data_IF_715626488548
#
_entry.id   IF_715626488548
#
_cell.length_a   1.000
_cell.length_b   1.000
_cell.length_c   1.000
_cell.angle_alpha   90.00
_cell.angle_beta   90.00
_cell.angle_gamma   90.00
#
_symmetry.space_group_name_H-M   'P 1'
#
loop_
_entity.id
_entity.type
_entity.pdbx_description
1 polymer ?
#
# COMPACT_ATOMS: atom_id res chain seq x y z
N UNK A 1 -4.58 29.12 8.23
CA UNK A 1 -5.94 29.33 7.97
C UNK A 1 -5.73 28.81 5.90
N UNK A 2 -6.26 27.36 6.31
CA UNK A 2 -6.45 26.94 5.07
C UNK A 2 -7.74 26.96 3.75
N UNK A 3 -7.41 27.58 2.69
CA UNK A 3 -8.03 28.06 1.86
C UNK A 3 -9.43 27.05 1.35
N UNK A 4 -10.72 27.42 2.11
CA UNK A 4 -11.55 26.35 1.44
C UNK A 4 -11.46 26.87 0.05
N UNK A 5 -11.67 25.24 -0.50
CA UNK A 5 -11.24 25.33 -2.09
C UNK A 5 -12.25 24.24 -2.37
N UNK A 6 -13.17 24.59 -3.40
CA UNK A 6 -14.06 24.13 -4.38
C UNK A 6 -13.34 22.00 -5.06
N UNK A 7 -13.95 21.70 -5.30
CA UNK A 7 -13.54 20.40 -5.43
C UNK A 7 -14.76 19.72 -6.39
N UNK A 8 -15.03 19.82 -8.12
CA UNK A 8 -15.95 19.50 -8.68
C UNK A 8 -17.31 20.19 -7.59
N UNK A 9 -18.44 19.64 -7.52
CA UNK A 9 -19.48 20.57 -6.63
C UNK A 9 -19.60 20.05 -5.38
N UNK A 10 -18.45 19.61 -4.76
CA UNK A 10 -18.09 19.81 -3.66
C UNK A 10 -17.01 21.52 -2.72
N UNK A 11 -17.83 21.71 -1.69
CA UNK A 11 -16.67 22.57 -0.85
C UNK A 11 -16.32 22.26 0.22
N UNK A 12 -14.78 22.13 0.10
CA UNK A 12 -13.78 21.88 0.89
C UNK A 12 -13.85 22.51 2.30
N UNK A 13 -14.04 22.00 3.36
CA UNK A 13 -14.02 22.89 4.72
C UNK A 13 -12.59 22.45 5.20
N UNK A 14 -12.79 21.52 5.81
CA UNK A 14 -11.38 21.49 6.58
C UNK A 14 -10.71 19.79 6.17
N UNK A 15 -9.46 20.28 6.53
CA UNK A 15 -8.71 18.53 6.36
C UNK A 15 -8.91 17.39 7.37
N UNK A 16 -9.19 16.53 7.59
CA UNK A 16 -9.66 15.91 8.37
C UNK A 16 -8.04 14.82 8.51
N UNK A 17 -7.37 14.42 7.39
CA UNK A 17 -6.27 13.54 7.37
C UNK A 17 -5.69 13.32 6.13
N UNK A 18 -4.48 12.79 5.97
CA UNK A 18 -3.36 12.28 5.12
C UNK A 18 -2.98 11.26 5.19
N UNK A 19 -2.95 10.60 4.14
CA UNK A 19 -2.00 8.96 3.82
C UNK A 19 -1.28 8.82 2.59
N UNK A 20 -0.73 7.81 2.14
CA UNK A 20 -0.25 7.47 1.44
C UNK A 20 -0.69 7.82 -0.03
N UNK A 21 -2.21 7.38 -0.24
CA UNK A 21 -2.92 7.50 -1.54
C UNK A 21 -3.23 8.76 -2.18
N UNK A 22 -3.81 9.96 -0.88
CA UNK A 22 -4.49 11.30 -0.50
C UNK A 22 -4.67 11.85 0.65
N UNK A 23 -4.86 12.87 0.50
CA UNK A 23 -5.78 13.50 1.56
C UNK A 23 -7.13 13.68 1.73
N UNK A 24 -7.40 13.57 2.88
CA UNK A 24 -9.62 13.56 3.35
C UNK A 24 -9.46 14.87 4.20
N UNK A 25 -10.67 15.27 3.23
CA UNK A 25 -11.38 16.48 3.75
C UNK A 25 -12.59 16.20 4.17
N UNK A 26 -13.14 17.04 4.75
CA UNK A 26 -14.55 17.37 5.69
C UNK A 26 -15.39 18.03 4.26
N UNK A 27 -15.92 17.97 3.50
CA UNK A 27 -16.45 19.03 2.74
C UNK A 27 -18.66 19.20 2.66
N UNK A 28 -18.84 20.18 2.39
CA UNK A 28 -20.23 19.85 1.92
C UNK A 28 -20.69 19.79 0.68
N UNK A 29 -21.62 18.91 0.47
CA UNK A 29 -22.12 18.32 -1.02
C UNK A 29 -23.30 19.43 -1.49
N UNK A 30 -23.58 19.36 -2.18
CA UNK A 30 -24.60 20.33 -3.28
C UNK A 30 -25.59 20.68 -2.53
N UNK A 31 -26.28 19.42 -1.79
CA UNK A 31 -27.29 19.88 -0.64
C UNK A 31 -27.00 20.53 0.68
N UNK A 32 -26.10 20.56 0.83
CA UNK A 32 -25.28 21.22 1.95
C UNK A 32 -25.12 19.79 3.12
N UNK A 33 -24.96 18.93 3.38
CA UNK A 33 -24.48 17.97 3.50
C UNK A 33 -23.26 17.43 3.65
N UNK A 34 -22.40 17.25 4.91
CA UNK A 34 -21.67 17.03 5.67
C UNK A 34 -21.24 15.43 4.62
N UNK A 35 -19.87 15.48 4.00
CA UNK A 35 -19.41 14.34 3.31
C UNK A 35 -17.48 14.28 3.71
N UNK A 36 -17.36 13.05 3.64
CA UNK A 36 -15.84 13.10 3.63
C UNK A 36 -15.00 13.07 2.13
N UNK A 37 -14.00 13.81 1.86
CA UNK A 37 -14.10 13.74 0.17
C UNK A 37 -12.25 13.48 0.05
N UNK A 38 -11.90 12.35 -0.44
CA UNK A 38 -10.79 11.71 -0.16
C UNK A 38 -10.27 12.32 -1.77
N UNK A 39 -8.80 13.19 -1.53
CA UNK A 39 -8.57 13.97 -3.35
C UNK A 39 -7.19 12.58 -3.29
N UNK A 40 -6.63 12.32 -4.15
CA UNK A 40 -5.60 11.08 -4.52
C UNK A 40 -4.72 11.94 -4.80
N UNK A 41 -3.22 11.69 -4.27
CA UNK A 41 -2.11 12.61 -4.95
C UNK A 41 -1.92 12.54 -5.92
N UNK A 42 -1.16 13.43 -6.85
CA UNK A 42 -0.42 13.53 -8.12
C UNK A 42 -0.16 12.41 -8.29
N UNK A 43 0.81 11.33 -7.54
CA UNK A 43 1.59 9.99 -7.98
C UNK A 43 0.78 9.06 -8.24
N UNK A 44 -0.44 9.23 -7.91
CA UNK A 44 -1.50 7.81 -7.80
C UNK A 44 -2.25 8.38 -9.21
N UNK A 45 -2.40 9.79 -9.37
CA UNK A 45 -3.48 10.60 -10.36
C UNK A 45 -2.74 10.02 -11.58
N UNK A 46 -1.59 10.24 -11.75
CA UNK A 46 -0.81 10.01 -13.01
C UNK A 46 -0.84 8.12 -13.50
N UNK A 47 -1.30 7.44 -12.27
CA UNK A 47 -1.09 5.99 -13.05
C UNK A 47 -2.82 5.27 -13.50
N UNK A 48 -3.05 5.68 -14.96
CA UNK A 48 -3.42 5.47 -15.21
C UNK A 48 -4.48 3.95 -15.14
N UNK A 49 -3.42 2.76 -15.08
CA UNK A 49 -4.36 1.62 -14.83
C UNK A 49 -4.65 1.62 -13.57
N UNK A 50 -4.03 2.06 -12.36
CA UNK A 50 -4.27 2.27 -11.40
C UNK A 50 -5.84 2.37 -10.91
N UNK A 51 -6.20 3.73 -11.77
CA UNK A 51 -7.11 4.51 -12.02
C UNK A 51 -8.15 3.71 -12.57
N UNK A 52 -7.83 3.13 -13.41
CA UNK A 52 -9.36 2.47 -14.33
C UNK A 52 -9.50 1.59 -13.48
N UNK A 53 -8.39 0.26 -12.22
CA UNK A 53 -9.01 -0.74 -11.82
C UNK A 53 -9.94 0.05 -10.61
N UNK A 54 -8.91 0.87 -10.06
CA UNK A 54 -10.33 1.68 -8.68
C UNK A 54 -11.65 2.27 -9.34
N UNK A 55 -11.53 2.94 -10.26
CA UNK A 55 -12.98 2.65 -11.35
C UNK A 55 -13.80 1.85 -11.28
N UNK A 56 -13.75 0.60 -11.05
CA UNK A 56 -14.26 -0.81 -11.44
C UNK A 56 -14.51 -0.79 -10.05
N UNK A 57 -13.48 -0.98 -9.10
CA UNK A 57 -13.65 -1.31 -7.41
C UNK A 57 -15.19 -0.16 -7.05
N UNK A 58 -14.98 0.57 -7.46
CA UNK A 58 -15.52 2.19 -6.80
C UNK A 58 -16.71 1.67 -7.44
N UNK A 59 -17.26 1.29 -8.57
CA UNK A 59 -18.72 1.05 -9.04
C UNK A 59 -19.50 -0.08 -7.98
N UNK A 60 -18.53 -1.14 -7.81
CA UNK A 60 -19.17 -2.17 -6.94
C UNK A 60 -19.05 -1.63 -5.39
N UNK A 61 -18.37 -0.80 -5.05
CA UNK A 61 -18.16 -0.26 -3.43
C UNK A 61 -19.49 0.42 -3.17
N UNK A 62 -20.04 1.18 -4.48
CA UNK A 62 -21.04 2.30 -4.74
C UNK A 62 -22.59 1.30 -4.11
N UNK A 63 -22.21 -0.36 -4.48
CA UNK A 63 -23.56 -1.26 -4.06
C UNK A 63 -23.95 -1.72 -2.70
N UNK A 64 -22.75 -1.62 -1.75
CA UNK A 64 -22.51 -1.54 -0.06
C UNK A 64 -22.83 -1.11 0.41
N UNK A 65 -24.01 -1.58 1.61
CA UNK A 65 -25.06 -1.10 1.87
C UNK A 65 -24.39 -1.51 3.43
N UNK A 66 -24.47 -0.69 4.33
CA UNK A 66 -24.48 -1.32 5.89
C UNK A 66 -24.47 -0.67 7.05
N UNK A 67 -25.07 -0.70 8.43
CA UNK A 67 -25.27 -0.05 9.53
C UNK A 67 -23.55 0.79 9.90
N UNK A 68 -22.76 -0.48 9.44
CA UNK A 68 -21.34 -0.18 10.34
C UNK A 68 -20.36 -0.01 9.01
N UNK A 69 -20.59 0.99 7.82
CA UNK A 69 -19.90 1.53 6.85
C UNK A 69 -20.32 3.24 6.31
N UNK A 70 -19.00 3.44 6.70
CA UNK A 70 -19.41 4.95 5.42
C UNK A 70 -18.87 4.29 3.87
N UNK A 71 -20.14 4.37 3.57
CA UNK A 71 -20.77 4.37 2.13
C UNK A 71 -20.11 5.19 1.41
N UNK A 72 -19.37 4.65 0.03
CA UNK A 72 -19.41 5.14 -1.23
C UNK A 72 -20.45 5.95 -1.87
N UNK A 73 -20.70 7.81 -1.63
CA UNK A 73 -21.22 8.17 -2.50
C UNK A 73 -21.03 8.71 -3.63
N UNK A 74 -20.19 8.58 -4.16
CA UNK A 74 -19.58 9.73 -5.44
C UNK A 74 -17.97 9.21 -5.60
N UNK A 75 -17.67 9.93 -6.99
CA UNK A 75 -16.18 9.46 -7.51
C UNK A 75 -16.24 10.34 -8.56
N UNK A 76 -15.02 10.99 -8.79
CA UNK A 76 -14.72 11.27 -9.84
C UNK A 76 -12.99 11.02 -10.24
N UNK A 77 -13.11 9.99 -11.06
CA UNK A 77 -11.35 9.76 -10.85
C UNK A 77 -10.91 9.70 -12.70
N UNK A 78 -11.74 10.60 -13.15
CA UNK A 78 -11.03 11.41 -14.69
C UNK A 78 -10.19 12.53 -15.03
N UNK A 79 -11.01 13.52 -13.75
CA UNK A 79 -10.34 14.51 -13.91
C UNK A 79 -8.56 15.27 -13.29
N UNK A 80 -8.24 16.33 -13.42
CA UNK A 80 -7.09 16.76 -13.07
C UNK A 80 -6.64 16.06 -11.80
N UNK A 81 -7.68 16.12 -10.76
CA UNK A 81 -7.73 16.38 -9.66
C UNK A 81 -8.83 14.84 -8.79
N UNK A 82 -8.38 14.00 -9.32
CA UNK A 82 -8.85 12.51 -8.91
C UNK A 82 -9.67 12.77 -7.31
N UNK A 83 -11.03 12.10 -7.40
CA UNK A 83 -11.57 12.11 -5.76
C UNK A 83 -12.45 10.96 -5.28
N UNK A 84 -13.04 10.63 -4.23
CA UNK A 84 -13.67 9.67 -3.64
C UNK A 84 -14.57 10.43 -2.60
N UNK A 85 -15.53 10.23 -2.84
CA UNK A 85 -16.67 10.79 -1.67
C UNK A 85 -16.98 9.92 -0.61
N UNK A 86 -17.55 9.64 0.47
CA UNK A 86 -18.18 8.84 1.11
C UNK A 86 -18.88 9.52 1.96
N UNK A 87 -19.45 9.00 2.82
CA UNK A 87 -20.51 9.47 4.17
C UNK A 87 -19.51 9.68 5.39
N UNK A 88 -19.89 11.09 5.56
CA UNK A 88 -18.79 11.29 6.51
C UNK A 88 -19.41 10.91 7.91
N UNK A 89 -18.74 10.62 9.11
CA UNK A 89 -19.04 9.53 10.36
C UNK A 89 -18.04 10.20 11.04
N UNK A 90 -19.36 11.34 11.97
CA UNK A 90 -18.80 12.19 13.06
C UNK A 90 -18.45 11.30 14.56
N UNK A 91 -17.07 11.06 14.69
CA UNK A 91 -16.90 10.46 15.64
C UNK A 91 -15.23 10.41 15.95
N UNK A 92 -14.53 9.92 17.00
CA UNK A 92 -13.12 9.53 16.90
C UNK A 92 -12.67 7.90 16.07
N UNK A 93 -11.97 8.26 15.66
CA UNK A 93 -10.87 6.60 15.32
C UNK A 93 -11.05 5.73 16.36
N UNK A 94 -11.05 4.15 16.17
CA UNK A 94 -10.31 3.71 17.66
C UNK A 94 -9.42 3.64 18.02
N UNK A 95 -8.52 3.68 17.36
CA UNK A 95 -7.26 3.92 17.37
C UNK A 95 -6.95 5.29 18.73
N UNK A 96 -7.46 6.12 18.26
CA UNK A 96 -7.64 7.55 19.14
C UNK A 96 -8.43 6.93 20.51
N UNK A 97 -9.40 6.59 20.71
CA UNK A 97 -10.19 6.36 21.89
C UNK A 97 -9.04 5.21 23.09
N UNK A 98 -9.04 4.36 21.96
CA UNK A 98 -8.12 3.02 22.56
C UNK A 98 -6.92 3.71 23.35
N UNK A 99 -6.17 4.87 22.66
CA UNK A 99 -4.80 5.71 22.94
C UNK A 99 -5.57 6.83 24.22
N UNK A 100 -6.58 6.95 24.21
CA UNK A 100 -6.50 7.82 25.65
C UNK A 100 -7.72 7.21 26.48
N UNK A 101 -8.13 6.03 26.79
CA UNK A 101 -9.32 5.18 27.56
C UNK A 101 -8.71 4.05 27.75
N UNK A 102 -7.89 3.52 26.89
CA UNK A 102 -7.31 2.10 27.06
C UNK A 102 -8.36 1.00 26.76
N UNK A 103 -7.91 -0.37 26.93
CA UNK A 103 -8.86 -1.00 25.72
C UNK A 103 -10.28 -0.92 26.32
N UNK A 104 -11.42 -1.56 25.16
CA UNK A 104 -12.76 -1.74 25.50
C UNK A 104 -12.81 -2.67 26.42
N UNK A 105 -13.83 -2.76 26.64
CA UNK A 105 -14.06 -4.15 28.08
C UNK A 105 -16.23 -4.25 27.63
N UNK A 106 -16.46 -5.41 27.86
CA UNK A 106 -17.75 -5.59 28.28
C UNK A 106 -18.37 -5.67 26.58
N UNK A 107 -19.71 -4.80 26.86
CA UNK A 107 -20.76 -4.58 26.09
C UNK A 107 -20.15 -3.70 24.95
N UNK A 108 -19.51 -2.81 24.98
CA UNK A 108 -18.77 -1.99 24.31
C UNK A 108 -17.48 -3.02 23.33
N UNK A 109 -16.97 -3.48 23.66
CA UNK A 109 -15.99 -4.60 23.29
C UNK A 109 -16.68 -5.29 22.35
N UNK A 110 -18.27 -6.09 22.87
CA UNK A 110 -19.38 -7.16 22.08
C UNK A 110 -19.50 -6.22 20.94
N UNK A 111 -19.86 -4.80 21.01
CA UNK A 111 -20.52 -3.88 20.04
C UNK A 111 -19.53 -3.99 18.77
N UNK A 112 -18.39 -3.44 19.28
CA UNK A 112 -17.02 -3.16 18.31
C UNK A 112 -17.18 -4.72 17.48
N UNK A 113 -16.77 -5.81 18.24
CA UNK A 113 -16.22 -6.93 17.67
C UNK A 113 -17.78 -7.31 16.32
N UNK A 114 -18.61 -7.60 17.19
CA UNK A 114 -20.09 -7.71 16.08
C UNK A 114 -19.86 -6.90 14.87
N UNK A 115 -20.21 -5.20 15.07
CA UNK A 115 -20.59 -4.35 13.80
C UNK A 115 -19.57 -4.36 13.24
N UNK A 116 -18.12 -4.67 13.49
CA UNK A 116 -16.86 -5.07 12.75
C UNK A 116 -17.29 -6.04 12.09
N UNK A 117 -17.91 -7.48 12.20
CA UNK A 117 -18.01 -8.53 11.72
C UNK A 117 -19.04 -8.32 10.58
N UNK A 118 -20.01 -7.21 11.02
CA UNK A 118 -21.69 -6.76 10.39
C UNK A 118 -20.89 -6.09 9.05
N UNK A 119 -20.15 -5.37 8.85
CA UNK A 119 -19.01 -4.42 8.25
C UNK A 119 -18.66 -5.36 7.36
N UNK A 120 -18.19 -6.40 7.60
CA UNK A 120 -16.81 -7.17 6.45
C UNK A 120 -18.27 -8.35 5.99
N UNK A 121 -18.75 -8.57 6.32
CA UNK A 121 -19.67 -9.37 5.83
C UNK A 121 -20.27 -8.78 5.14
N UNK A 122 -20.76 -7.82 5.20
CA UNK A 122 -21.87 -6.77 3.75
C UNK A 122 -21.09 -6.33 2.74
N UNK A 123 -19.51 -6.19 2.87
CA UNK A 123 -18.51 -5.90 1.99
C UNK A 123 -18.22 -7.22 1.32
N UNK A 124 -17.97 -8.13 1.57
CA UNK A 124 -18.18 -9.85 1.36
C UNK A 124 -18.88 -10.27 0.40
N UNK A 125 -20.27 -9.93 0.94
CA UNK A 125 -21.33 -10.13 0.44
C UNK A 125 -21.36 -9.96 -1.50
N UNK A 126 -20.96 -8.33 -1.25
CA UNK A 126 -21.36 -7.37 -2.57
C UNK A 126 -19.69 -7.99 -3.45
N UNK A 127 -19.07 -9.18 -3.35
CA UNK A 127 -17.54 -9.72 -3.86
C UNK A 127 -16.37 -8.46 -4.11
N UNK A 128 -16.49 -7.78 -2.89
CA UNK A 128 -15.11 -6.53 -2.44
C UNK A 128 -14.72 -7.13 -1.00
N UNK A 129 -13.56 -6.56 -1.17
CA UNK A 129 -12.69 -7.33 -0.09
C UNK A 129 -12.12 -5.47 0.46
N UNK A 130 -11.92 -5.32 1.83
CA UNK A 130 -11.55 -4.28 2.74
C UNK A 130 -10.34 -4.17 2.48
N UNK A 131 -9.49 -5.04 2.80
CA UNK A 131 -7.85 -4.75 2.78
C UNK A 131 -7.08 -3.93 3.61
N UNK A 132 -7.52 -3.22 4.40
CA UNK A 132 -6.43 -2.07 5.26
C UNK A 132 -7.66 -1.63 6.82
N UNK A 133 -8.02 -2.64 7.11
CA UNK A 133 -9.15 -2.99 8.30
C UNK A 133 -8.21 -3.00 9.52
N UNK A 134 -8.25 -1.85 10.31
CA UNK A 134 -7.19 -1.54 11.30
C UNK A 134 -8.01 -0.32 12.24
N UNK A 135 -7.55 -0.01 13.35
CA UNK A 135 -7.85 0.34 14.68
C UNK A 135 -8.22 2.61 13.91
N UNK A 136 -7.12 2.74 12.58
CA UNK A 136 -7.09 4.18 12.79
C UNK A 136 -8.68 4.19 11.83
N UNK A 137 -8.99 3.06 10.48
CA UNK A 137 -10.08 2.93 9.70
C UNK A 137 -11.17 2.36 10.76
N UNK A 138 -11.61 2.44 11.52
CA UNK A 138 -12.71 2.59 12.21
C UNK A 138 -13.13 3.89 13.00
N UNK A 139 -14.39 4.64 13.24
CA UNK A 139 -14.73 5.16 13.64
C UNK A 139 -15.43 4.85 15.12
N UNK A 140 -15.60 5.52 15.81
CA UNK A 140 -16.46 5.15 16.76
C UNK A 140 -17.58 6.04 16.76
N UNK A 141 -18.80 6.64 16.69
CA UNK A 141 -19.76 7.32 16.20
C UNK A 141 -21.16 6.75 17.59
N UNK A 142 -21.38 7.59 18.14
CA UNK A 142 -22.67 7.42 19.48
C UNK A 142 -22.03 5.26 20.09
N UNK A 143 -20.85 5.11 19.83
CA UNK A 143 -20.58 3.79 20.77
C UNK A 143 -21.02 3.04 19.97
N UNK A 144 -20.99 2.68 18.60
CA UNK A 144 -21.20 1.73 17.38
C UNK A 144 -19.93 2.04 16.17
N UNK A 145 -19.23 1.14 16.30
CA UNK A 145 -18.19 0.99 15.14
C UNK A 145 -18.58 1.07 13.70
N UNK A 146 -17.88 2.24 12.59
CA UNK A 146 -18.16 2.31 11.69
C UNK A 146 -16.74 2.28 10.63
N UNK A 147 -16.94 1.70 9.97
CA UNK A 147 -15.49 1.11 8.74
C UNK A 147 -15.36 2.39 7.77
N UNK A 148 -14.30 2.92 7.66
CA UNK A 148 -13.97 4.00 6.77
C UNK A 148 -13.06 3.16 5.36
N UNK A 149 -12.96 4.07 4.36
CA UNK A 149 -11.76 3.62 3.47
C UNK A 149 -11.64 2.63 3.20
N UNK A 150 -12.44 1.64 2.74
CA UNK A 150 -12.79 -0.07 2.51
C UNK A 150 -12.24 0.23 0.66
N UNK A 151 -11.20 -0.99 0.44
CA UNK A 151 -10.98 -0.85 -0.87
C UNK A 151 -9.90 -0.29 -1.58
N UNK A 152 -9.53 1.06 -1.28
CA UNK A 152 -8.86 1.89 -2.06
C UNK A 152 -7.57 1.58 -2.26
N UNK A 153 -6.53 1.18 -1.13
CA UNK A 153 -5.32 1.28 -0.79
C UNK A 153 -4.53 -0.08 -2.17
N UNK A 154 -5.85 -1.15 -2.48
CA UNK A 154 -5.16 -2.34 -3.36
C UNK A 154 -5.58 -2.41 -4.59
N UNK A 155 -6.49 -1.24 -5.06
CA UNK A 155 -6.72 -0.72 -6.26
C UNK A 155 -5.71 -0.24 -7.09
N UNK A 156 -4.69 0.82 -5.86
CA UNK A 156 -3.82 1.23 -6.63
C UNK A 156 -2.48 0.81 -5.76
N UNK A 157 -1.98 -0.48 -5.18
CA UNK A 157 -1.02 -0.96 -4.99
C UNK A 157 -0.83 -2.53 -5.43
N UNK A 158 -1.30 -2.64 -6.56
CA UNK A 158 -0.74 -4.39 -6.84
C UNK A 158 0.53 -4.08 -7.81
N UNK A 159 1.40 -3.28 -7.62
CA UNK A 159 2.61 -3.08 -8.50
C UNK A 159 3.32 -2.63 -7.19
N UNK A 160 3.20 -1.85 -6.17
CA UNK A 160 4.21 -1.27 -5.33
C UNK A 160 4.48 -2.04 -4.18
N UNK A 161 4.54 -3.20 -3.63
CA UNK A 161 4.43 -4.03 -2.53
C UNK A 161 6.27 -4.96 -3.21
N UNK A 162 6.32 -4.98 -4.60
CA UNK A 162 7.42 -6.04 -4.50
C UNK A 162 8.24 -4.92 -5.12
N UNK A 163 8.36 -3.78 -5.62
CA UNK A 163 9.46 -3.27 -6.10
C UNK A 163 10.42 -2.47 -5.22
N UNK A 164 9.95 -2.07 -3.97
CA UNK A 164 10.77 -1.41 -2.86
C UNK A 164 11.24 -1.78 -1.99
N UNK A 165 10.87 -2.84 -1.74
CA UNK A 165 11.28 -3.65 -0.40
C UNK A 165 10.51 -2.52 1.46
N UNK A 166 9.66 -1.64 0.39
CA UNK A 166 8.76 -1.34 1.41
C UNK A 166 7.50 -1.55 2.04
N UNK A 167 7.55 -2.17 3.40
CA UNK A 167 6.36 -2.35 3.82
C UNK A 167 5.33 -1.34 3.74
N UNK A 168 4.53 -1.40 2.79
CA UNK A 168 3.41 -0.09 2.76
C UNK A 168 2.51 -0.43 3.97
N UNK A 169 1.57 0.37 4.69
CA UNK A 169 0.46 -0.20 5.47
C UNK A 169 1.30 0.01 6.98
N UNK A 170 0.41 -0.80 8.18
CA UNK A 170 0.36 -1.27 9.45
C UNK A 170 0.79 -2.65 9.42
N UNK A 171 2.30 -3.19 9.73
CA UNK A 171 2.12 -4.59 9.31
C UNK A 171 1.81 -5.31 10.02
N UNK A 172 1.56 -4.66 11.82
CA UNK A 172 0.38 -5.44 12.36
C UNK A 172 -1.12 -6.06 12.53
N UNK A 173 -1.47 -5.26 11.17
CA UNK A 173 -3.19 -5.67 10.61
C UNK A 173 -3.37 -6.74 9.44
N UNK A 174 -1.67 -6.61 8.81
CA UNK A 174 -1.69 -7.22 7.24
C UNK A 174 -2.01 -8.90 7.72
N UNK A 175 -2.64 -9.77 6.82
CA UNK A 175 -2.14 -11.01 6.74
C UNK A 175 -1.00 -11.80 6.43
N UNK A 176 -0.32 -12.93 7.05
CA UNK A 176 0.43 -13.43 6.59
C UNK A 176 0.91 -13.66 5.05
N UNK A 177 -0.35 -14.28 4.62
CA UNK A 177 -0.35 -14.42 3.03
C UNK A 177 0.14 -13.55 2.24
N UNK A 178 -0.31 -12.11 2.64
CA UNK A 178 -0.66 -11.22 1.75
C UNK A 178 1.35 -10.01 2.38
N UNK A 179 1.87 -10.20 3.81
CA UNK A 179 2.92 -9.88 3.28
C UNK A 179 3.94 -10.80 3.24
N UNK A 180 3.79 -12.20 2.42
CA UNK A 180 4.81 -13.30 1.41
C UNK A 180 4.34 -12.71 0.32
N UNK A 181 3.41 -12.28 -0.27
CA UNK A 181 3.20 -11.12 -1.73
C UNK A 181 2.32 -11.80 -2.37
N UNK A 182 0.83 -12.73 -1.46
CA UNK A 182 0.14 -13.17 -2.17
C UNK A 182 -1.18 -12.05 -1.63
N UNK A 183 -2.27 -12.23 -2.76
CA UNK A 183 -3.42 -11.36 -2.76
C UNK A 183 -4.11 -11.20 -2.07
N UNK A 184 -4.35 -10.31 -0.98
CA UNK A 184 -5.59 -9.84 -0.39
C UNK A 184 -6.88 -10.69 -0.58
N UNK A 185 -7.62 -11.71 0.16
CA UNK A 185 -8.74 -12.21 -0.36
C UNK A 185 -9.73 -11.67 1.19
N UNK A 186 -11.40 -12.21 0.89
CA UNK A 186 -11.73 -12.00 2.30
C UNK A 186 -11.10 -12.35 3.49
N UNK A 187 -10.45 -13.82 3.57
CA UNK A 187 -9.51 -14.50 4.94
C UNK A 187 -8.40 -13.39 5.01
N UNK A 188 -7.99 -12.60 4.47
CA UNK A 188 -7.39 -11.38 4.69
C UNK A 188 -7.69 -10.17 5.52
N UNK A 189 -8.97 -9.81 5.45
CA UNK A 189 -10.09 -8.99 6.06
C UNK A 189 -10.32 -9.82 7.51
N UNK A 190 -10.81 -11.30 7.24
CA UNK A 190 -10.87 -11.49 8.62
C UNK A 190 -9.49 -11.55 9.17
N UNK A 191 -8.39 -11.71 9.28
CA UNK A 191 -7.33 -11.75 9.97
C UNK A 191 -6.88 -10.18 10.79
N UNK A 192 -7.51 -9.11 9.54
CA UNK A 192 -7.08 -7.75 10.09
C UNK A 192 -8.35 -7.15 11.02
N UNK A 193 -9.41 -8.10 10.84
CA UNK A 193 -10.49 -8.11 12.29
C UNK A 193 -10.45 -8.46 13.49
N UNK A 194 -8.96 -9.89 13.49
CA UNK A 194 -8.96 -10.32 14.44
C UNK A 194 -7.98 -9.46 15.27
N UNK A 195 -6.98 -8.95 14.34
CA UNK A 195 -5.33 -8.35 14.81
C UNK A 195 -6.13 -6.76 15.97
N UNK A 196 -7.80 -6.22 14.74
CA UNK A 196 -8.29 -5.30 15.41
C UNK A 196 -9.12 -5.23 16.40
N UNK A 197 -9.65 -6.14 16.76
CA UNK A 197 -10.28 -6.47 17.86
C UNK A 197 -9.35 -7.37 19.05
N UNK A 198 -8.70 -8.08 18.67
CA UNK A 198 -7.40 -8.14 20.13
C UNK A 198 -6.38 -7.29 20.25
N UNK A 199 -6.51 -6.02 20.00
CA UNK A 199 -5.84 -4.95 20.20
C UNK A 199 -6.66 -4.28 21.05
N UNK A 200 -8.26 -3.57 20.52
CA UNK A 200 -9.27 -3.29 21.51
C UNK A 200 -9.25 -3.42 22.85
N UNK A 201 -9.26 -5.38 22.94
CA UNK A 201 -9.35 -5.96 23.87
C UNK A 201 -8.55 -6.11 25.12
N UNK A 202 -7.25 -5.86 24.63
CA UNK A 202 -6.10 -6.02 25.34
C UNK A 202 -5.45 -4.29 25.44
N UNK A 203 -5.49 -3.64 24.79
CA UNK A 203 -4.67 -2.20 24.62
C UNK A 203 -3.64 -2.64 23.84
N UNK A 204 -2.94 -3.53 23.56
CA UNK A 204 -1.44 -4.52 22.93
C UNK A 204 -1.78 -4.72 21.71
N UNK A 205 -0.73 -4.57 20.73
CA UNK A 205 -1.02 -5.29 19.31
C UNK A 205 -0.32 -6.42 19.41
N UNK A 206 -0.89 -7.66 19.10
CA UNK A 206 -1.09 -8.91 19.25
C UNK A 206 0.20 -9.00 18.83
N UNK A 207 0.96 -8.82 17.66
CA UNK A 207 2.07 -9.17 17.18
C UNK A 207 3.28 -8.23 17.67
N UNK A 208 2.99 -7.32 19.02
CA UNK A 208 3.75 -5.91 19.62
C UNK A 208 4.21 -5.02 18.50
N UNK A 209 4.98 -4.32 19.15
CA UNK A 209 5.34 -3.00 18.26
C UNK A 209 7.13 -2.87 18.12
N UNK A 210 7.14 -2.23 17.11
CA UNK A 210 8.79 -1.81 16.65
C UNK A 210 8.81 -1.45 15.17
N UNK A 211 10.25 -1.86 14.46
CA UNK A 211 10.59 -1.89 13.21
C UNK A 211 9.19 -2.57 12.06
N UNK A 212 8.76 -1.97 10.91
CA UNK A 212 7.86 -2.79 10.19
C UNK A 212 8.11 -3.97 9.76
N UNK A 213 9.59 -4.56 9.46
CA UNK A 213 10.29 -5.48 9.14
C UNK A 213 9.96 -6.25 10.54
N UNK A 214 10.49 -6.00 11.59
CA UNK A 214 10.00 -6.97 13.04
C UNK A 214 8.81 -7.33 13.16
N UNK A 215 7.86 -6.47 12.89
CA UNK A 215 6.64 -6.65 13.10
C UNK A 215 6.21 -7.47 12.42
N UNK A 216 6.45 -7.26 10.87
CA UNK A 216 6.08 -8.32 9.83
C UNK A 216 6.70 -9.57 9.77
N UNK A 217 7.63 -9.98 10.70
CA UNK A 217 8.22 -10.97 10.17
C UNK A 217 7.34 -11.72 11.52
N UNK A 218 7.08 -11.21 13.04
CA UNK A 218 6.50 -11.55 13.99
C UNK A 218 4.77 -11.94 13.71
N UNK A 219 4.37 -11.64 12.35
CA UNK A 219 3.32 -11.96 11.91
C UNK A 219 3.43 -13.29 11.47
N UNK A 220 4.15 -13.64 10.33
CA UNK A 220 4.32 -14.18 9.60
C UNK A 220 4.70 -15.69 10.39
N UNK A 221 5.48 -15.45 11.47
CA UNK A 221 6.45 -16.53 12.20
C UNK A 221 6.03 -17.10 13.62
N UNK A 222 5.57 -16.11 14.49
CA UNK A 222 4.92 -16.22 15.92
C UNK A 222 3.15 -16.23 16.28
N UNK A 223 2.90 -16.55 16.90
CA UNK A 223 1.71 -16.87 17.42
C UNK A 223 1.49 -15.38 17.95
N UNK A 224 0.31 -14.67 17.87
CA UNK A 224 -0.28 -13.52 18.51
C UNK A 224 -0.24 -13.50 19.86
N UNK A 225 -0.08 -12.42 20.97
CA UNK A 225 -0.49 -12.41 22.36
C UNK A 225 -1.81 -11.52 22.04
N UNK A 226 -2.54 -13.07 23.08
CA UNK A 226 -3.45 -12.67 23.36
C UNK A 226 -4.01 -13.08 25.12
N UNK A 227 -3.10 -12.38 25.90
CA UNK A 227 -3.28 -13.15 27.12
C UNK A 227 -3.95 -12.40 27.65
N UNK A 228 -4.36 -10.63 27.28
CA UNK A 228 -5.20 -9.90 27.58
C UNK A 228 -6.83 -10.08 27.33
N UNK A 229 -6.77 -10.43 26.83
CA UNK A 229 -8.17 -10.47 25.94
C UNK A 229 -9.10 -11.75 26.38
N UNK A 230 -10.11 -10.91 26.43
CA UNK A 230 -11.34 -11.48 27.24
C UNK A 230 -11.45 -13.45 26.69
N UNK A 231 -11.55 -14.60 28.35
CA UNK A 231 -11.74 -15.70 27.79
C UNK A 231 -12.50 -16.15 26.70
N UNK A 232 -13.90 -15.33 26.85
CA UNK A 232 -14.94 -15.83 25.55
C UNK A 232 -14.64 -15.29 24.22
N UNK A 233 -13.54 -14.50 24.05
CA UNK A 233 -13.30 -14.30 22.32
C UNK A 233 -12.03 -14.96 22.16
N UNK A 234 -11.35 -15.28 23.01
CA UNK A 234 -10.01 -15.60 22.86
C UNK A 234 -9.61 -16.79 21.82
N UNK A 235 -10.89 -18.20 21.57
CA UNK A 235 -11.39 -18.97 20.57
C UNK A 235 -11.34 -18.67 19.37
N UNK A 236 -12.16 -17.69 19.58
CA UNK A 236 -12.32 -17.13 17.99
C UNK A 236 -11.40 -16.19 17.22
N UNK A 237 -10.44 -15.18 18.66
CA UNK A 237 -9.35 -14.79 17.75
C UNK A 237 -7.70 -15.12 17.70
N UNK A 238 -8.28 -16.68 18.02
CA UNK A 238 -7.58 -17.17 16.93
C UNK A 238 -7.71 -18.26 16.05
N UNK A 239 -9.04 -18.46 16.03
CA UNK A 239 -9.25 -18.65 14.57
C UNK A 239 -9.22 -18.00 13.43
N UNK A 240 -9.50 -16.74 13.71
CA UNK A 240 -9.30 -15.37 12.66
C UNK A 240 -7.73 -15.06 12.62
N UNK A 241 -6.70 -15.36 13.49
CA UNK A 241 -5.64 -15.05 13.58
C UNK A 241 -4.49 -16.22 13.19
N UNK A 242 -5.07 -17.43 11.95
CA UNK A 242 -4.62 -19.01 11.75
C UNK A 242 -3.44 -18.22 10.76
N UNK A 243 -2.88 -18.56 10.81
CA UNK A 243 -1.90 -18.62 9.24
C UNK A 243 -2.19 -18.80 7.76
N UNK A 244 -2.47 -19.85 8.24
CA UNK A 244 -3.53 -20.75 7.15
C UNK A 244 -4.51 -19.60 6.74
N UNK A 245 -5.09 -18.88 5.49
CA UNK A 245 -5.88 -18.67 5.12
C UNK A 245 -7.35 -19.38 5.03
N UNK A 246 -7.14 -20.64 4.83
CA UNK A 246 -8.19 -21.67 4.62
C UNK A 246 -9.23 -22.12 5.87
N UNK A 247 -8.18 -21.57 6.89
CA UNK A 247 -8.19 -22.39 8.47
C UNK A 247 -9.54 -20.93 8.60
N UNK A 248 -9.28 -19.86 8.65
CA UNK A 248 -10.11 -18.54 9.49
C UNK A 248 -11.44 -19.03 8.67
N UNK A 249 -12.70 -18.26 9.74
CA UNK A 249 -13.91 -18.31 9.54
C UNK A 249 -14.13 -17.56 8.16
N UNK A 250 -15.22 -17.51 7.81
CA UNK A 250 -16.28 -16.34 6.83
C UNK A 250 -16.40 -15.50 7.56
N UNK A 251 -16.34 -13.87 7.13
CA UNK A 251 -17.19 -13.34 7.50
C UNK A 251 -18.52 -13.10 8.11
N UNK A 252 -19.34 -14.08 7.34
CA UNK A 252 -20.49 -13.96 7.53
C UNK A 252 -21.06 -14.88 8.87
N UNK A 253 -19.84 -16.03 8.84
CA UNK A 253 -19.80 -16.97 10.21
C UNK A 253 -19.53 -16.42 11.41
N UNK A 254 -18.47 -15.34 11.05
CA UNK A 254 -18.11 -14.87 12.23
C UNK A 254 -19.08 -13.90 12.67
N UNK A 255 -20.04 -12.94 11.93
CA UNK A 255 -21.59 -12.55 12.36
C UNK A 255 -21.95 -13.05 13.06
N UNK A 256 -22.45 -14.03 12.18
CA UNK A 256 -23.27 -15.33 13.00
C UNK A 256 -22.71 -16.00 14.74
N UNK A 257 -21.92 -16.21 14.69
CA UNK A 257 -21.00 -16.55 16.28
C UNK A 257 -21.05 -15.08 17.08
N UNK A 258 -21.04 -13.81 16.80
CA UNK A 258 -21.23 -13.07 17.44
C UNK A 258 -22.74 -12.23 17.71
N UNK A 259 -23.67 -13.11 17.26
CA UNK A 259 -25.20 -12.88 17.06
C UNK A 259 -25.43 -11.42 15.92
N UNK A 260 -24.76 -10.90 15.65
CA UNK A 260 -24.93 -10.13 14.28
C UNK A 260 -26.06 -10.39 13.23
N UNK A 261 -26.21 -9.27 12.75
CA UNK A 261 -27.37 -9.62 11.89
C UNK A 261 -26.78 -9.84 10.29
N UNK A 262 -27.59 -10.98 9.33
CA UNK A 262 -27.22 -10.85 7.88
C UNK A 262 -26.96 -9.81 7.03
N UNK A 263 -25.80 -10.11 6.06
CA UNK A 263 -26.02 -8.88 5.58
C UNK A 263 -27.08 -8.45 4.77
N UNK A 264 -27.36 -6.93 4.29
CA UNK A 264 -29.05 -6.62 3.34
C UNK A 264 -28.33 -7.19 2.20
N UNK A 265 -29.51 -7.87 1.82
CA UNK A 265 -29.78 -8.14 -0.37
C UNK A 265 -28.82 -7.19 -0.13
N UNK A 266 -27.73 -7.30 -1.78
CA UNK A 266 -27.61 -6.38 -2.44
C UNK A 266 -28.76 -6.04 -3.44
N UNK A 267 -28.46 -4.47 -3.55
CA UNK A 267 -29.43 -3.96 -4.48
C UNK A 267 -30.27 -4.49 -5.60
N UNK A 268 -31.49 -5.01 -5.88
CA UNK A 268 -31.46 -5.99 -6.99
C UNK A 268 -31.01 -5.14 -8.50
N UNK A 269 -30.01 -5.51 -9.50
CA UNK A 269 -29.63 -5.08 -10.45
C UNK A 269 -30.63 -4.23 -11.01
N UNK A 270 -30.78 -2.90 -11.21
CA UNK A 270 -32.15 -2.32 -12.00
C UNK A 270 -31.97 -3.43 -13.57
N UNK A 271 -32.77 -3.39 -14.15
CA UNK A 271 -32.89 -3.97 -15.15
C UNK A 271 -31.61 -3.79 -16.25
N UNK A 272 -30.51 -3.62 -16.72
CA UNK A 272 -29.62 -2.77 -17.76
C UNK A 272 -31.06 -2.49 -18.57
N UNK A 273 -31.40 -1.12 -18.50
CA UNK A 273 -32.14 -0.48 -19.91
C UNK A 273 -31.30 -1.64 -21.62
N UNK A 274 -32.56 -1.91 -21.57
CA UNK A 274 -32.24 -3.09 -22.89
C UNK A 274 -31.47 -2.22 -23.91
N UNK A 275 -29.93 -2.62 -24.02
CA UNK A 275 -29.49 -1.94 -25.25
C UNK A 275 -29.50 -2.13 -26.22
N UNK A 276 -29.79 -0.57 -26.74
CA UNK A 276 -30.09 -0.39 -28.43
C UNK A 276 -29.57 -1.72 -29.03
N UNK A 277 -30.38 -2.44 -29.95
CA UNK A 277 -29.91 -3.20 -30.71
C UNK A 277 -28.45 -3.06 -31.50
N UNK A 278 -27.47 -3.94 -30.76
CA UNK A 278 -26.00 -3.88 -31.12
C UNK A 278 -26.05 -4.47 -32.79
N UNK A 279 -25.04 -3.00 -33.79
CA UNK A 279 -25.32 -3.34 -35.06
C UNK A 279 -24.64 -4.80 -35.14
N UNK A 280 -24.78 -5.41 -35.92
CA UNK A 280 -24.22 -6.84 -36.21
C UNK A 280 -22.37 -6.82 -36.08
N UNK A 281 -22.34 -8.09 -35.29
CA UNK A 281 -20.78 -8.26 -34.64
C UNK A 281 -20.55 -8.36 -36.39
N UNK A 282 -19.44 -7.53 -36.65
CA UNK A 282 -18.21 -7.73 -37.81
C UNK A 282 -17.06 -8.67 -37.30
N UNK A 283 -17.31 -10.02 -38.20
CA UNK A 283 -16.32 -10.97 -37.70
C UNK A 283 -14.83 -10.26 -37.19
N UNK A 284 -14.54 -10.55 -36.03
CA UNK A 284 -13.17 -9.75 -35.62
C UNK A 284 -12.22 -10.97 -36.25
N UNK A 285 -11.52 -9.97 -37.66
CA UNK A 285 -10.27 -10.81 -37.95
C UNK A 285 -9.07 -10.05 -36.98
N UNK A 286 -8.24 -10.97 -36.78
CA UNK A 286 -7.32 -10.91 -35.74
C UNK A 286 -6.01 -9.82 -36.56
N UNK A 287 -6.22 -8.84 -36.12
CA UNK A 287 -5.00 -7.65 -37.13
C UNK A 287 -3.66 -8.48 -36.34
N UNK A 288 -2.81 -8.55 -37.14
CA UNK A 288 -1.20 -9.61 -37.08
C UNK A 288 -0.91 -8.83 -36.05
N UNK A 289 0.30 -10.12 -35.39
CA UNK A 289 0.91 -9.79 -34.58
C UNK A 289 1.66 -8.66 -33.93
N UNK A 290 1.75 -7.54 -34.65
CA UNK A 290 2.38 -6.44 -34.39
C UNK A 290 1.94 -5.53 -33.05
N UNK A 291 1.32 -5.67 -32.24
CA UNK A 291 0.55 -5.19 -31.15
C UNK A 291 1.39 -5.55 -29.85
N UNK A 292 1.51 -6.57 -30.10
CA UNK A 292 2.02 -7.75 -28.82
C UNK A 292 3.32 -7.44 -28.32
N UNK A 293 3.95 -6.96 -29.67
CA UNK A 293 5.77 -6.64 -29.30
C UNK A 293 5.80 -5.08 -28.56
N UNK A 294 4.77 -4.29 -28.93
CA UNK A 294 5.00 -2.78 -28.41
C UNK A 294 4.85 -2.34 -26.92
N UNK A 295 3.88 -3.62 -26.05
CA UNK A 295 3.81 -3.55 -24.76
C UNK A 295 4.92 -4.22 -23.88
N UNK A 296 5.49 -5.21 -24.60
CA UNK A 296 6.73 -6.03 -23.88
C UNK A 296 8.08 -5.01 -24.55
N UNK A 297 8.06 -4.18 -25.31
CA UNK A 297 9.00 -3.37 -25.50
C UNK A 297 9.07 -1.58 -24.68
N UNK A 298 7.91 -1.78 -24.18
CA UNK A 298 7.60 -0.53 -23.15
C UNK A 298 8.26 -0.53 -21.83
N UNK A 299 7.93 -2.07 -21.37
CA UNK A 299 8.07 -2.79 -20.12
C UNK A 299 9.90 -2.79 -19.82
N UNK A 300 10.23 -3.47 -21.22
CA UNK A 300 11.64 -3.91 -21.57
C UNK A 300 12.72 -2.34 -21.19
N UNK A 301 12.02 -1.35 -21.76
CA UNK A 301 12.84 -0.03 -21.88
C UNK A 301 12.58 0.24 -20.28
N UNK A 302 11.72 0.51 -19.69
CA UNK A 302 11.72 1.04 -18.39
C UNK A 302 12.64 0.35 -17.47
N UNK A 303 12.04 -1.08 -17.55
CA UNK A 303 13.38 -1.63 -16.22
C UNK A 303 14.53 -1.56 -16.50
N UNK A 304 15.33 -1.11 -18.30
CA UNK A 304 16.59 -1.09 -18.75
C UNK A 304 16.85 0.55 -18.08
N UNK A 305 16.01 1.47 -18.53
CA UNK A 305 16.37 2.65 -17.84
C UNK A 305 16.58 3.12 -16.15
N UNK A 306 15.54 2.16 -15.19
CA UNK A 306 15.76 2.15 -14.36
C UNK A 306 17.33 1.40 -14.07
N UNK A 307 17.49 0.09 -14.38
CA UNK A 307 19.05 -0.17 -14.14
C UNK A 307 19.93 -0.02 -14.45
N UNK A 308 20.17 0.89 -15.75
CA UNK A 308 20.73 1.67 -15.72
C UNK A 308 21.29 2.97 -14.92
N UNK A 309 20.16 3.63 -14.55
CA UNK A 309 20.48 4.55 -13.14
C UNK A 309 21.18 3.89 -12.06
N UNK A 310 21.11 2.54 -11.42
CA UNK A 310 21.35 2.35 -10.54
C UNK A 310 23.00 1.51 -10.83
N UNK A 311 23.38 0.93 -11.94
CA UNK A 311 24.64 0.59 -12.30
C UNK A 311 25.65 2.18 -12.28
N UNK A 312 24.88 3.09 -13.29
CA UNK A 312 25.83 4.23 -12.76
C UNK A 312 26.32 5.07 -11.79
N UNK A 313 24.59 5.00 -10.46
CA UNK A 313 24.85 5.52 -9.64
C UNK A 313 25.79 4.85 -8.44
N UNK A 314 25.61 3.51 -8.70
CA UNK A 314 26.44 2.77 -7.47
C UNK A 314 27.79 2.98 -7.80
N UNK A 315 28.11 2.91 -9.44
CA UNK A 315 29.95 3.11 -9.41
C UNK A 315 30.11 4.82 -9.31
N UNK A 316 29.18 5.53 -9.43
CA UNK A 316 29.65 6.72 -8.66
C UNK A 316 30.13 7.19 -7.08
N UNK A 317 29.27 6.23 -6.29
CA UNK A 317 28.94 6.10 -5.14
C UNK A 317 30.62 5.14 -4.51
N UNK A 318 30.96 4.24 -5.78
CA UNK A 318 31.96 3.03 -5.32
C UNK A 318 33.12 3.82 -5.67
N UNK A 319 33.30 4.51 -6.55
CA UNK A 319 34.22 5.66 -6.81
C UNK A 319 34.91 6.72 -5.41
N UNK A 320 33.71 7.27 -5.85
CA UNK A 320 34.30 8.43 -3.87
C UNK A 320 34.08 7.35 -3.06
N UNK A 321 33.58 6.42 -2.65
CA UNK A 321 34.11 5.64 -1.40
C UNK A 321 35.70 4.93 -1.51
N UNK A 322 35.61 4.27 -2.90
CA UNK A 322 37.34 4.45 -2.60
C UNK A 322 38.63 5.25 -2.84
N UNK A 323 38.26 6.54 -3.56
CA UNK A 323 38.88 7.49 -3.51
C UNK A 323 38.88 7.78 -2.08
N UNK A 324 37.79 8.36 -1.58
CA UNK A 324 38.02 8.77 0.15
C UNK A 324 38.59 7.77 1.07
N UNK A 325 38.50 6.51 1.14
CA UNK A 325 39.38 5.77 1.84
C UNK A 325 41.06 4.89 1.05
N UNK A 326 41.36 5.57 0.10
CA UNK A 326 42.38 5.34 -0.37
C UNK A 326 43.74 5.36 0.24
N UNK A 327 43.28 6.44 1.08
CA UNK A 327 45.08 6.51 1.73
C UNK A 327 44.96 6.12 2.74
N UNK A 328 44.06 6.06 4.08
CA UNK A 328 43.97 5.26 5.25
C UNK A 328 43.76 3.84 5.28
N UNK A 329 43.18 3.21 4.25
CA UNK A 329 43.09 1.89 3.89
C UNK A 329 42.86 1.21 2.63
N UNK A 330 44.47 1.28 2.15
CA UNK A 330 44.48 1.25 0.59
C UNK A 330 43.90 -0.36 -0.23
N UNK A 331 43.65 -1.33 1.20
CA UNK A 331 43.07 -2.77 0.44
C UNK A 331 42.10 -2.87 0.58
N UNK A 332 41.01 -1.84 1.36
CA UNK A 332 39.73 -1.40 0.99
C UNK A 332 38.82 -0.89 -0.08
N UNK A 333 39.90 0.21 -0.35
CA UNK A 333 39.77 0.95 -1.58
C UNK A 333 39.50 -0.37 -2.66
N UNK A 334 40.53 -1.38 -2.59
CA UNK A 334 40.98 -2.09 -3.75
C UNK A 334 39.52 -2.81 -3.80
N UNK A 335 38.85 -3.40 -2.53
CA UNK A 335 38.07 -4.30 -2.68
C UNK A 335 36.46 -3.89 -2.69
N UNK A 336 36.35 -2.40 -2.44
CA UNK A 336 34.90 -1.99 -2.81
C UNK A 336 35.03 -1.77 -4.23
N UNK A 337 36.14 -1.45 -5.11
CA UNK A 337 36.00 -1.46 -6.72
C UNK A 337 36.09 -2.75 -7.31
N UNK A 338 36.92 -3.71 -6.46
CA UNK A 338 36.43 -5.48 -6.74
C UNK A 338 34.82 -5.58 -6.77
N UNK A 339 34.60 -5.53 -5.44
CA UNK A 339 33.16 -5.92 -5.60
C UNK A 339 32.17 -5.49 -6.29
N UNK A 340 32.70 -3.91 -6.95
CA UNK A 340 31.62 -3.10 -7.98
C UNK A 340 31.89 -3.88 -9.40
N UNK A 341 33.63 -4.18 -9.76
CA UNK A 341 33.70 -4.63 -10.94
C UNK A 341 33.36 -6.45 -11.08
N UNK A 342 33.08 -7.29 -10.10
CA UNK A 342 31.79 -8.18 -10.41
C UNK A 342 30.82 -7.76 -10.64
N UNK A 343 29.92 -7.21 -9.85
CA UNK A 343 28.59 -6.45 -10.02
C UNK A 343 28.75 -6.45 -11.97
N UNK A 344 29.36 -5.53 -12.50
CA UNK A 344 29.74 -5.03 -13.56
C UNK A 344 29.81 -6.26 -14.90
N UNK A 345 30.32 -7.03 -14.07
CA UNK A 345 31.09 -8.16 -15.01
C UNK A 345 29.70 -9.11 -15.29
N UNK A 346 28.81 -9.31 -14.14
CA UNK A 346 27.76 -10.07 -13.81
C UNK A 346 26.46 -9.71 -15.02
N UNK A 347 26.72 -8.32 -14.80
CA UNK A 347 25.57 -7.60 -15.83
C UNK A 347 25.94 -7.60 -17.41
N UNK A 348 27.18 -7.58 -17.51
CA UNK A 348 28.01 -7.64 -18.39
C UNK A 348 27.45 -9.29 -19.43
N UNK A 349 28.01 -10.44 -18.44
CA UNK A 349 27.42 -11.52 -18.63
C UNK A 349 25.95 -11.94 -19.35
N UNK A 350 24.75 -11.63 -18.30
CA UNK A 350 23.30 -11.80 -18.14
C UNK A 350 23.37 -10.87 -19.78
N UNK A 351 23.79 -9.60 -19.88
CA UNK A 351 23.49 -9.02 -21.09
C UNK A 351 24.07 -9.84 -22.75
N UNK A 352 25.15 -10.51 -22.27
CA UNK A 352 25.85 -11.50 -23.62
C UNK A 352 24.94 -12.90 -23.67
N UNK A 353 24.66 -13.15 -22.73
CA UNK A 353 23.75 -14.78 -22.93
C UNK A 353 22.37 -13.56 -23.28
N UNK A 354 22.01 -13.01 -23.16
CA UNK A 354 20.62 -12.22 -24.14
C UNK A 354 20.48 -12.05 -25.24
N UNK A 355 21.79 -11.79 -26.07
CA UNK A 355 22.08 -11.11 -27.01
C UNK A 355 21.56 -9.51 -27.09
N UNK A 356 21.85 -8.86 -25.63
CA UNK A 356 21.71 -7.54 -26.05
C UNK A 356 22.71 -6.55 -25.95
N UNK A 357 23.29 -6.48 -26.81
CA UNK A 357 24.75 -5.65 -27.41
C UNK A 357 24.69 -4.48 -26.55
N UNK A 358 23.76 -3.54 -26.40
CA UNK A 358 23.84 -2.46 -25.30
C UNK A 358 23.54 -2.56 -24.37
N UNK A 359 23.50 -3.39 -23.23
CA UNK A 359 23.85 -4.00 -22.38
C UNK A 359 25.23 -4.32 -22.10
N UNK A 360 25.94 -4.77 -22.75
CA UNK A 360 27.62 -4.96 -22.09
C UNK A 360 27.62 -3.91 -22.94
N UNK A 361 27.88 -3.06 -23.89
CA UNK A 361 28.45 -1.67 -24.20
C UNK A 361 28.22 -0.71 -22.90
N UNK A 362 26.75 -0.57 -22.08
CA UNK A 362 26.82 0.35 -21.09
C UNK A 362 27.43 -0.48 -19.98
N UNK A 363 27.17 -1.85 -19.19
CA UNK A 363 28.15 -1.97 -18.26
C UNK A 363 29.52 -2.19 -18.35
N UNK A 364 30.69 -1.73 -19.22
CA UNK A 364 32.06 -1.64 -19.96
C UNK A 364 31.66 -0.39 -19.47
N UNK A 365 30.97 0.52 -20.34
CA UNK A 365 31.32 2.42 -20.13
C UNK A 365 31.41 2.34 -18.60
N UNK A 366 30.14 1.81 -17.83
CA UNK A 366 30.27 2.36 -16.36
C UNK A 366 31.52 1.74 -15.75
N UNK A 367 32.02 0.72 -15.94
CA UNK A 367 33.23 -0.12 -15.04
C UNK A 367 34.34 1.11 -15.27
N UNK A 368 34.13 1.20 -16.92
CA UNK A 368 35.53 2.45 -17.25
C UNK A 368 35.45 3.77 -16.61
N UNK A 369 34.32 4.31 -17.18
CA UNK A 369 33.85 5.62 -16.01
C UNK A 369 33.83 5.72 -14.38
N UNK A 370 33.95 4.55 -14.04
CA UNK A 370 33.86 4.62 -12.16
C UNK A 370 35.56 4.36 -12.06
N UNK A 371 36.50 3.93 -12.62
CA UNK A 371 38.19 3.85 -12.61
C UNK A 371 38.44 4.82 -12.98
N UNK A 372 38.11 5.55 -13.99
CA UNK A 372 38.37 6.82 -14.44
C UNK A 372 38.31 7.98 -13.55
N UNK A 373 36.78 8.01 -12.97
CA UNK A 373 36.46 8.92 -11.90
C UNK A 373 37.29 8.27 -10.22
N UNK A 374 37.34 7.30 -10.04
CA UNK A 374 38.55 7.37 -8.75
C UNK A 374 39.90 7.63 -9.26
N UNK A 375 40.56 7.71 -10.35
CA UNK A 375 41.32 7.80 -10.82
C UNK A 375 41.96 9.65 -10.74
N UNK A 376 41.14 10.30 -11.24
CA UNK A 376 40.71 11.63 -11.22
C UNK A 376 39.88 12.10 -9.97
N UNK A 377 39.92 11.83 -8.98
CA UNK A 377 39.26 11.98 -7.38
C UNK A 377 40.85 12.34 -6.81
N UNK A 378 41.50 11.05 -6.82
CA UNK A 378 43.19 10.95 -5.86
C UNK A 378 44.11 11.72 -6.63
N UNK A 379 43.94 12.37 -7.92
CA UNK A 379 45.12 12.68 -8.51
C UNK A 379 44.48 14.48 -8.25
N UNK A 380 43.12 14.77 -8.04
CA UNK A 380 42.90 16.35 -8.01
C UNK A 380 42.25 17.07 -6.65
N UNK A 381 41.92 15.63 -5.62
CA UNK A 381 41.60 16.34 -4.36
C UNK A 381 42.23 15.55 -3.09
N UNK A 382 42.60 16.81 -2.38
CA UNK A 382 43.11 15.86 -1.34
C UNK A 382 42.23 15.11 -0.42
N UNK A 383 42.57 14.39 0.27
CA UNK A 383 41.42 12.97 1.25
C UNK A 383 40.61 13.65 2.43
N UNK A 384 41.19 15.25 2.57
CA UNK A 384 40.23 15.35 3.54
C UNK A 384 39.18 16.23 2.90
N UNK A 385 39.04 16.90 1.31
CA UNK A 385 38.00 17.15 0.67
C UNK A 385 37.40 15.54 0.32
N UNK A 386 37.87 14.61 0.20
CA UNK A 386 36.66 13.62 -0.53
C UNK A 386 36.13 12.80 0.53
N UNK A 387 36.87 13.00 1.58
CA UNK A 387 35.96 12.53 3.36
C UNK A 387 35.04 13.52 3.48
N UNK A 388 34.77 14.67 3.26
CA UNK A 388 33.64 15.56 3.49
C UNK A 388 32.87 15.53 2.46
N UNK A 389 33.16 15.79 1.23
CA UNK A 389 32.20 15.13 0.05
C UNK A 389 31.64 13.66 0.19
N UNK A 390 32.08 12.85 0.38
CA UNK A 390 31.39 11.48 1.20
C UNK A 390 30.40 11.67 2.02
N UNK A 391 31.00 12.65 3.55
CA UNK A 391 29.98 12.85 4.31
C UNK A 391 28.72 13.30 4.02
N UNK A 392 29.29 14.67 3.13
CA UNK A 392 28.05 15.58 2.41
C UNK A 392 26.80 14.61 1.78
N UNK A 393 27.49 13.26 0.92
CA UNK A 393 26.82 12.59 -0.15
C UNK A 393 25.88 11.34 1.02
N UNK A 394 26.72 11.16 2.11
CA UNK A 394 26.07 10.23 3.36
C UNK A 394 24.91 11.14 3.86
N UNK A 395 24.85 12.30 4.22
CA UNK A 395 24.15 13.14 4.80
C UNK A 395 23.01 13.12 4.40
N UNK A 396 23.12 13.61 2.51
CA UNK A 396 21.81 14.35 1.76
C UNK A 396 21.11 12.38 1.60
N UNK A 397 21.74 11.54 1.53
CA UNK A 397 21.36 10.33 1.44
C UNK A 397 20.11 9.78 2.43
N UNK A 398 21.04 9.87 3.48
CA UNK A 398 19.74 10.09 4.92
C UNK A 398 18.43 11.17 5.51
N UNK A 399 19.21 12.54 4.61
CA UNK A 399 18.09 13.12 5.02
C UNK A 399 17.03 12.82 4.35
N UNK A 400 17.47 12.14 2.19
CA UNK A 400 16.56 11.79 1.46
C UNK A 400 15.86 10.42 2.33
N UNK A 401 16.70 9.45 2.75
CA UNK A 401 15.95 7.85 3.16
C UNK A 401 14.66 8.75 4.21
N UNK A 402 15.10 9.68 4.98
CA UNK A 402 14.27 9.92 6.61
C UNK A 402 13.29 11.18 6.62
N UNK A 403 13.28 11.58 5.28
CA UNK A 403 12.14 12.41 5.12
C UNK A 403 11.57 12.38 4.14
N UNK A 404 11.19 10.88 3.31
CA UNK A 404 10.32 10.21 2.51
C UNK A 404 9.43 8.91 3.32
#
# INVERSE_FOLDING_TARGET
MSTAGRLGPYHLLSRLGAGGFGEVHLALDPEGRTVAVKVLHPHVAADEQALARLAREVETMRLVRGPHLAEVLDADLTGSRPYLVTRYVQGRSLGAVLAAGGPLRGEELTRLARGLAEALAAVHAAGVVHRDLKPANVILADGEPHVIDFGIACALDSASVTASGAVLGTPGYLAPEVLEGGEAGPAADVFAWGATVAYAASGRQPYGTGPPPAVAYRVVHHDPDLAEAPAWLVPLLRECLRRDPSARPEAAELCARLGGAAPPPLPAERPRRAAAPEPPTQEWRPRSRETAGQVDDARTRHRDKVRRRWVAGSGVVSGLVAAAVHQYVPELSLLVLSAYGVGVLVDAGVGAVSRARGRVVFALVSGAGTAGLYAALIALFSPFTLLLALGTVLFVLLTVAFAG
#
